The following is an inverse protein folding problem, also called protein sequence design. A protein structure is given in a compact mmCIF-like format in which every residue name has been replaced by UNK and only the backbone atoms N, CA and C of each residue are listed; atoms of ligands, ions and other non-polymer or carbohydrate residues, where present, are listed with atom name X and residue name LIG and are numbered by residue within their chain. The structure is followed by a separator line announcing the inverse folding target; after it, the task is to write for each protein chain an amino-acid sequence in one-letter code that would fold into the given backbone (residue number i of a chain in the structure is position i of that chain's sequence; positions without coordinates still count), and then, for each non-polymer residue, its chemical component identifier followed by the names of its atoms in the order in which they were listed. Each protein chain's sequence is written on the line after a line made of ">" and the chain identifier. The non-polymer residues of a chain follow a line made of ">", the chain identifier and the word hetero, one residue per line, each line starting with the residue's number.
data_IF_052396246315
#
_entry.id   IF_052396246315
#
_cell.length_a   1.000
_cell.length_b   1.000
_cell.length_c   1.000
_cell.angle_alpha   90.00
_cell.angle_beta   90.00
_cell.angle_gamma   90.00
#
_symmetry.space_group_name_H-M   'P 1'
#
loop_
_entity.id
_entity.type
_entity.pdbx_description
1 polymer ?
#
# COMPACT_ATOMS: atom_id res chain seq x y z
N UNK A 1 6.13 -18.02 -3.14
CA UNK A 1 5.77 -19.00 -1.95
C UNK A 1 4.22 -18.01 -1.70
N UNK A 2 4.07 -16.58 -1.15
CA UNK A 2 2.93 -16.19 -0.67
C UNK A 2 2.15 -15.92 -2.44
N UNK A 3 2.23 -15.97 -2.94
CA UNK A 3 1.65 -15.24 -4.56
C UNK A 3 1.16 -16.57 -4.83
N UNK A 4 1.68 -17.48 -4.87
CA UNK A 4 2.08 -19.17 -5.46
C UNK A 4 0.81 -20.01 -4.46
N UNK A 5 0.82 -19.92 -2.96
CA UNK A 5 0.05 -20.03 -2.33
C UNK A 5 -1.86 -19.93 -2.69
N UNK A 6 -1.50 -18.03 -2.80
CA UNK A 6 -2.59 -17.63 -2.84
C UNK A 6 -2.96 -17.62 -4.01
N UNK A 7 -2.67 -17.56 -5.35
CA UNK A 7 -2.75 -18.39 -6.49
C UNK A 7 -3.51 -20.00 -6.66
N UNK A 8 -3.08 -20.62 -5.70
CA UNK A 8 -3.65 -22.18 -5.64
C UNK A 8 -5.00 -22.30 -5.01
N UNK A 9 -5.32 -21.43 -3.95
CA UNK A 9 -6.20 -21.50 -3.13
C UNK A 9 -7.63 -20.04 -3.97
N UNK A 10 -7.18 -19.70 -4.86
CA UNK A 10 -7.89 -18.52 -5.45
C UNK A 10 -8.47 -17.40 -4.29
N UNK A 11 -7.51 -17.25 -3.39
CA UNK A 11 -7.90 -16.06 -2.68
C UNK A 11 -7.79 -14.73 -3.36
N UNK A 12 -8.72 -14.03 -2.89
CA UNK A 12 -8.19 -12.22 -3.42
C UNK A 12 -7.98 -11.41 -2.20
N UNK A 13 -7.29 -10.24 -2.13
CA UNK A 13 -6.62 -9.49 -1.07
C UNK A 13 -7.43 -9.28 0.06
N UNK A 14 -8.78 -8.98 -0.70
CA UNK A 14 -9.78 -9.12 0.06
C UNK A 14 -10.12 -9.90 1.34
N UNK A 15 -9.73 -11.24 0.87
CA UNK A 15 -10.38 -11.97 1.90
C UNK A 15 -9.05 -12.18 2.89
N UNK A 16 -7.94 -12.27 2.21
CA UNK A 16 -6.85 -12.26 2.92
C UNK A 16 -6.82 -11.25 4.01
N UNK A 17 -6.76 -9.59 3.33
CA UNK A 17 -7.26 -8.45 4.55
C UNK A 17 -8.58 -8.92 5.87
N UNK A 18 -9.45 -9.15 5.07
CA UNK A 18 -10.19 -9.48 6.07
C UNK A 18 -9.75 -10.43 7.76
N UNK A 19 -9.11 -11.65 7.05
CA UNK A 19 -8.59 -12.11 8.03
C UNK A 19 -7.50 -11.46 9.16
N UNK A 20 -6.90 -11.11 8.18
CA UNK A 20 -5.17 -10.13 8.94
C UNK A 20 -6.08 -9.26 9.54
N UNK A 21 -7.17 -8.42 9.54
CA UNK A 21 -7.67 -6.86 9.81
C UNK A 21 -6.78 -5.70 9.44
N UNK A 22 -6.38 -5.78 8.49
CA UNK A 22 -5.57 -5.18 7.49
C UNK A 22 -6.22 -4.15 6.36
N UNK A 23 -5.87 -3.29 5.41
CA UNK A 23 -6.53 -3.08 4.38
C UNK A 23 -5.95 -3.35 3.44
N UNK A 24 -6.53 -3.62 2.27
CA UNK A 24 -6.02 -4.33 0.93
C UNK A 24 -5.03 -3.50 0.58
N UNK A 25 -4.84 -2.75 0.51
CA UNK A 25 -3.41 -2.14 -0.14
C UNK A 25 -2.02 -2.90 0.69
N UNK A 26 -2.68 -2.74 2.41
CA UNK A 26 -1.44 -3.39 2.84
C UNK A 26 -1.16 -4.53 2.52
N UNK A 27 -1.70 -5.32 2.65
CA UNK A 27 -1.69 -6.85 2.39
C UNK A 27 -1.10 -7.00 1.43
N UNK A 28 -1.13 -6.34 -0.20
CA UNK A 28 -0.86 -6.35 -1.12
C UNK A 28 0.48 -6.16 -0.78
N UNK A 29 0.90 -4.28 -0.81
CA UNK A 29 2.42 -4.57 -0.20
C UNK A 29 3.10 -5.18 0.58
N UNK A 30 2.70 -5.85 1.39
CA UNK A 30 3.25 -7.06 2.49
C UNK A 30 3.63 -8.06 1.24
N UNK A 31 2.92 -9.05 0.38
CA UNK A 31 3.44 -9.87 -0.35
C UNK A 31 4.32 -8.90 -1.49
N UNK A 32 4.34 -8.04 -1.30
CA UNK A 32 5.34 -7.41 -2.12
C UNK A 32 7.00 -7.17 -1.83
N UNK A 33 6.78 -7.35 -0.45
CA UNK A 33 7.60 -7.00 0.62
C UNK A 33 8.01 -5.99 1.30
N UNK A 34 7.03 -4.78 0.81
CA UNK A 34 7.15 -3.14 1.13
C UNK A 34 6.32 -3.23 2.32
N UNK A 35 5.95 -3.94 3.10
CA UNK A 35 5.80 -3.82 4.53
C UNK A 35 5.80 -4.75 5.68
N UNK A 36 5.90 -4.21 6.90
CA UNK A 36 6.45 -5.04 7.78
C UNK A 36 5.44 -6.23 8.21
N UNK A 37 5.72 -7.70 8.64
CA UNK A 37 4.38 -8.29 8.96
C UNK A 37 4.36 -8.78 10.15
N UNK A 38 3.61 -8.54 10.99
CA UNK A 38 3.69 -8.52 12.60
C UNK A 38 3.69 -10.28 12.86
N UNK A 39 4.25 -10.74 14.37
CA UNK A 39 4.00 -12.13 14.56
C UNK A 39 2.35 -12.42 14.15
N UNK A 40 1.35 -11.90 14.76
CA UNK A 40 -0.29 -12.12 14.41
C UNK A 40 0.04 -12.30 12.65
N UNK A 41 0.67 -11.62 12.04
CA UNK A 41 0.14 -11.64 10.47
C UNK A 41 0.69 -12.57 10.12
N UNK A 42 1.85 -13.22 10.48
CA UNK A 42 2.51 -14.60 9.89
C UNK A 42 1.55 -15.37 10.48
N UNK A 43 1.24 -15.76 11.74
CA UNK A 43 0.69 -16.64 12.05
C UNK A 43 -1.06 -17.37 11.22
N UNK A 44 -1.58 -15.92 10.79
CA UNK A 44 -2.71 -16.19 10.44
C UNK A 44 -2.81 -16.21 8.90
N UNK A 45 -1.88 -15.64 8.24
CA UNK A 45 -1.02 -16.05 6.83
C UNK A 45 -0.69 -17.44 6.71
N UNK A 46 0.10 -18.06 7.79
CA UNK A 46 0.13 -19.35 7.50
C UNK A 46 -1.36 -20.29 7.47
N UNK A 47 -2.14 -20.21 8.40
CA UNK A 47 -3.12 -20.90 8.04
C UNK A 47 -4.12 -20.68 7.28
N UNK A 48 -3.95 -19.01 6.93
CA UNK A 48 -5.18 -18.99 5.51
C UNK A 48 -4.23 -20.13 4.24
N UNK A 49 -3.17 -19.33 3.90
CA UNK A 49 -2.35 -19.87 2.91
C UNK A 49 -1.77 -21.60 2.77
N UNK A 50 -1.64 -22.19 3.74
CA UNK A 50 -1.64 -23.12 4.21
C UNK A 50 0.12 -23.25 4.07
N UNK A 51 0.86 -22.56 4.14
CA UNK A 51 2.37 -22.68 4.63
C UNK A 51 2.58 -22.88 5.95
N UNK A 52 3.77 -23.82 6.10
CA UNK A 52 4.14 -24.22 7.31
C UNK A 52 5.07 -22.77 8.46
N UNK A 53 4.30 -22.70 9.62
CA UNK A 53 4.80 -21.57 10.12
C UNK A 53 6.03 -20.89 10.04
N UNK A 54 7.35 -21.62 10.29
CA UNK A 54 8.60 -21.69 10.17
C UNK A 54 9.40 -21.10 9.19
N UNK A 55 8.39 -21.38 8.14
CA UNK A 55 8.54 -21.11 6.73
C UNK A 55 8.31 -19.54 6.30
N UNK A 56 8.04 -19.06 6.97
CA UNK A 56 7.31 -17.56 6.99
C UNK A 56 7.82 -16.78 7.87
N UNK A 57 7.71 -17.30 8.91
CA UNK A 57 8.70 -16.61 10.20
C UNK A 57 9.92 -15.97 9.04
N UNK A 58 10.87 -16.96 8.58
CA UNK A 58 12.50 -16.91 7.84
C UNK A 58 12.21 -15.98 7.06
N UNK A 59 11.05 -15.99 6.72
CA UNK A 59 10.86 -14.67 5.45
C UNK A 59 10.23 -13.44 5.24
N UNK A 60 9.85 -13.12 6.22
CA UNK A 60 8.51 -12.40 6.42
C UNK A 60 8.99 -11.23 8.40
N UNK A 61 9.64 -12.01 8.82
CA UNK A 61 9.69 -11.17 10.40
C UNK A 61 11.15 -10.87 9.90
N UNK A 62 11.31 -9.79 10.19
CA UNK A 62 12.31 -8.65 10.37
C UNK A 62 11.93 -7.34 9.58
N UNK A 63 12.98 -6.57 9.25
CA UNK A 63 12.51 -5.24 8.63
C UNK A 63 12.99 -5.20 6.76
N UNK A 64 11.92 -4.58 6.56
CA UNK A 64 11.81 -5.13 4.95
C UNK A 64 12.46 -3.59 3.78
N UNK A 65 13.00 -4.12 3.32
CA UNK A 65 14.13 -3.34 2.53
C UNK A 65 13.30 -2.61 1.22
N UNK A 66 12.55 -1.68 1.65
CA UNK A 66 11.56 -0.83 0.41
C UNK A 66 11.91 -0.52 -0.55
N UNK A 67 11.07 -0.48 -1.78
CA UNK A 67 11.51 0.58 -2.90
C UNK A 67 12.15 0.35 -4.13
N UNK A 68 12.07 -1.52 -3.90
CA UNK A 68 12.77 -2.56 -4.76
C UNK A 68 11.61 -3.37 -5.66
N UNK A 69 10.85 -2.69 -5.30
CA UNK A 69 9.76 -4.17 -6.33
C UNK A 69 9.36 -3.10 -7.72
N UNK A 70 9.99 -2.88 -8.27
CA UNK A 70 9.87 -2.19 -9.51
C UNK A 70 10.82 -0.98 -9.98
N UNK A 71 11.00 -0.69 -11.15
CA UNK A 71 12.13 0.38 -11.51
C UNK A 71 11.64 1.80 -11.86
N UNK A 72 12.23 2.34 -11.92
CA UNK A 72 12.05 3.80 -11.84
C UNK A 72 12.49 4.62 -12.80
N UNK A 73 11.94 5.29 -13.93
CA UNK A 73 10.78 5.32 -13.91
C UNK A 73 10.01 3.83 -13.82
N UNK A 74 8.67 4.08 -13.89
CA UNK A 74 7.58 2.65 -13.48
C UNK A 74 7.44 2.52 -15.07
N UNK A 75 7.44 0.93 -15.51
CA UNK A 75 7.25 0.82 -16.68
C UNK A 75 5.87 0.48 -17.33
N UNK A 76 4.99 -0.03 -15.84
CA UNK A 76 4.18 -0.87 -15.82
C UNK A 76 2.82 0.26 -16.30
N UNK A 77 1.88 0.62 -17.05
CA UNK A 77 0.85 1.21 -17.69
C UNK A 77 0.09 1.77 -16.23
N UNK A 78 -0.36 1.10 -15.35
CA UNK A 78 -1.44 1.72 -14.31
C UNK A 78 -0.62 2.27 -12.78
N UNK A 79 1.03 1.95 -12.83
CA UNK A 79 1.75 2.32 -11.89
C UNK A 79 2.22 3.65 -12.41
N UNK A 80 2.80 3.74 -13.69
CA UNK A 80 3.16 4.83 -14.43
C UNK A 80 2.03 6.19 -14.62
N UNK A 81 0.76 5.88 -14.20
CA UNK A 81 -0.19 6.78 -14.47
C UNK A 81 0.11 7.78 -12.76
N UNK A 82 0.23 6.72 -11.95
CA UNK A 82 0.11 7.21 -10.50
C UNK A 82 1.39 8.39 -10.72
N UNK A 83 2.67 7.76 -11.09
CA UNK A 83 3.63 8.80 -11.65
C UNK A 83 3.45 10.04 -12.20
N UNK A 84 2.60 9.66 -13.11
CA UNK A 84 2.21 10.87 -14.52
C UNK A 84 1.62 12.04 -13.63
N UNK A 85 0.43 11.82 -12.41
CA UNK A 85 -0.20 12.49 -11.68
C UNK A 85 0.96 13.61 -11.02
N UNK A 86 1.88 12.77 -10.49
CA UNK A 86 3.00 13.34 -9.08
C UNK A 86 3.67 13.76 -10.23
N UNK A 87 3.94 14.30 -11.67
CA UNK A 87 4.70 14.62 -12.18
C UNK A 87 3.91 15.83 -12.57
N UNK A 88 2.07 16.09 -12.74
CA UNK A 88 1.75 17.13 -13.42
C UNK A 88 0.84 18.13 -11.84
N UNK A 89 0.61 17.56 -10.89
CA UNK A 89 -0.06 17.99 -9.58
C UNK A 89 0.95 18.33 -8.61
N UNK A 90 1.89 17.78 -8.41
CA UNK A 90 3.16 17.70 -7.47
C UNK A 90 3.31 19.20 -6.87
N UNK A 91 3.65 20.38 -7.76
CA UNK A 91 3.53 21.62 -7.28
C UNK A 91 2.23 21.78 -6.68
N UNK A 92 1.07 21.49 -7.61
CA UNK A 92 -0.25 21.95 -7.34
C UNK A 92 -0.52 21.71 -5.80
N UNK A 93 -0.53 20.35 -5.37
CA UNK A 93 -0.20 19.47 -4.18
C UNK A 93 0.31 20.56 -3.68
N UNK A 94 2.00 20.50 -3.43
CA UNK A 94 2.40 21.61 -2.31
C UNK A 94 1.61 22.79 -2.00
N UNK A 95 1.44 23.42 -3.29
CA UNK A 95 0.80 24.70 -3.26
C UNK A 95 -0.29 24.80 -2.09
N UNK A 96 -1.43 24.03 -2.51
CA UNK A 96 -2.76 23.93 -1.64
C UNK A 96 -2.38 23.25 -0.13
N UNK A 97 -1.67 22.68 0.02
CA UNK A 97 -0.38 21.96 1.31
C UNK A 97 -0.38 23.11 1.93
N UNK A 98 1.18 23.86 1.67
CA UNK A 98 0.68 24.74 2.25
C UNK A 98 0.28 26.19 2.82
N UNK A 99 -0.81 26.04 1.74
CA UNK A 99 -2.23 27.48 2.24
C UNK A 99 -2.52 26.69 3.52
N UNK A 100 -2.82 25.60 3.31
CA UNK A 100 -3.94 24.68 4.43
C UNK A 100 -3.39 24.43 5.78
N UNK A 101 -1.61 24.37 5.67
CA UNK A 101 -1.05 23.28 6.54
C UNK A 101 0.22 24.30 6.98
N UNK A 102 0.29 25.08 6.43
CA UNK A 102 1.84 26.26 6.00
C UNK A 102 2.84 25.21 5.80
N UNK A 103 3.96 25.68 6.33
CA UNK A 103 5.10 24.42 6.03
C UNK A 103 5.49 23.43 6.40
N UNK A 104 5.94 22.40 5.47
CA UNK A 104 5.86 20.87 6.30
C UNK A 104 5.77 20.00 5.27
N UNK A 105 5.08 18.78 5.61
CA UNK A 105 5.19 17.55 4.63
C UNK A 105 3.75 16.94 5.03
N UNK A 106 3.46 16.08 3.99
CA UNK A 106 2.01 14.97 4.42
C UNK A 106 3.13 14.06 4.33
N UNK A 107 2.94 13.33 5.86
CA UNK A 107 4.02 11.54 5.82
C UNK A 107 3.89 10.75 5.21
N UNK A 108 3.96 10.24 4.34
CA UNK A 108 4.84 8.58 3.66
C UNK A 108 4.55 7.27 4.97
N UNK A 109 4.76 7.57 5.84
CA UNK A 109 5.20 6.43 7.44
C UNK A 109 4.03 6.68 8.07
N UNK A 110 3.63 7.88 8.93
CA UNK A 110 2.08 8.18 9.70
C UNK A 110 0.81 7.40 8.48
N UNK A 111 0.75 7.26 7.91
CA UNK A 111 0.34 6.95 6.34
C UNK A 111 -0.68 5.77 6.56
N UNK A 112 -1.79 5.86 5.68
CA UNK A 112 -2.77 5.08 5.53
C UNK A 112 -2.95 5.15 3.69
N UNK A 113 -3.74 4.25 3.34
CA UNK A 113 -3.82 4.78 1.59
C UNK A 113 -5.02 3.03 1.98
N UNK A 114 -6.14 3.63 0.56
CA UNK A 114 -7.58 2.62 0.04
C UNK A 114 -7.16 3.10 -1.69
N UNK A 115 -8.19 1.40 -1.69
CA UNK A 115 -8.60 1.84 -3.25
C UNK A 115 -10.01 1.58 -3.20
N UNK A 116 -10.77 2.58 -3.69
CA UNK A 116 -12.33 2.08 -3.49
C UNK A 116 -12.54 2.24 -5.04
N UNK A 117 -14.05 1.95 -5.79
CA UNK A 117 -14.87 1.96 -6.33
C UNK A 117 -15.96 2.02 -6.10
N UNK A 118 -16.04 3.28 -7.48
CA UNK A 118 -17.24 4.30 -7.46
C UNK A 118 -18.09 3.77 -9.03
N UNK A 119 -18.90 4.18 -9.14
CA UNK A 119 -19.94 4.07 -10.44
C UNK A 119 -20.76 5.36 -10.45
N UNK A 120 -20.65 6.18 -11.54
CA UNK A 120 -21.33 7.70 -12.17
C UNK A 120 -22.32 7.16 -12.50
N UNK A 121 -23.65 8.16 -12.62
CA UNK A 121 -25.09 8.21 -12.99
C UNK A 121 -24.83 7.51 -14.23
N UNK A 122 -24.12 7.25 -15.32
CA UNK A 122 -23.72 7.26 -16.50
C UNK A 122 -23.06 5.40 -16.58
N UNK A 123 -23.02 5.02 -15.17
CA UNK A 123 -22.71 3.84 -15.37
C UNK A 123 -20.66 3.50 -15.34
N UNK A 124 -20.58 4.54 -15.86
CA UNK A 124 -18.64 4.83 -15.48
C UNK A 124 -17.86 4.51 -14.16
N UNK A 125 -17.11 3.36 -14.57
CA UNK A 125 -16.47 2.69 -13.47
C UNK A 125 -15.46 3.82 -12.93
N UNK A 126 -15.09 4.29 -11.65
CA UNK A 126 -14.21 5.14 -10.91
C UNK A 126 -12.93 4.01 -10.12
N UNK A 127 -12.11 4.30 -9.92
CA UNK A 127 -10.78 4.10 -9.09
C UNK A 127 -11.18 5.12 -8.13
N UNK A 128 -10.95 4.95 -7.13
CA UNK A 128 -10.71 6.30 -5.96
C UNK A 128 -9.61 5.60 -5.37
N UNK A 129 -8.25 6.39 -5.08
CA UNK A 129 -7.43 5.96 -4.25
C UNK A 129 -7.53 7.04 -3.38
N UNK A 130 -7.42 7.00 -2.04
CA UNK A 130 -7.51 7.87 -0.85
C UNK A 130 -5.53 7.92 -0.33
N UNK A 131 -5.09 8.85 -0.15
CA UNK A 131 -3.91 9.18 0.39
C UNK A 131 -4.18 9.99 1.72
N UNK A 132 -3.96 9.21 2.65
CA UNK A 132 -4.40 9.80 4.38
C UNK A 132 -3.00 9.87 4.92
N UNK A 133 -2.26 11.42 4.81
CA UNK A 133 -1.04 10.92 5.85
C UNK A 133 -1.43 11.87 6.78
N UNK A 134 -0.32 12.11 7.78
CA UNK A 134 -0.19 12.87 9.21
C UNK A 134 0.31 14.30 8.82
N UNK A 135 0.04 15.25 8.66
CA UNK A 135 0.83 16.53 8.44
C UNK A 135 1.99 16.79 9.38
N UNK A 136 3.09 17.21 9.11
CA UNK A 136 4.12 17.04 9.87
C UNK A 136 4.78 18.57 9.61
N UNK A 137 5.00 19.89 10.41
CA UNK A 137 5.58 20.76 10.07
C UNK A 137 7.00 20.64 10.59
N UNK A 138 7.72 21.71 9.85
CA UNK A 138 8.88 21.91 10.11
C UNK A 138 9.19 22.51 11.41
N UNK A 139 10.28 21.91 12.01
CA UNK A 139 11.18 22.88 12.87
C UNK A 139 11.55 23.73 13.07
N UNK A 140 11.41 24.64 13.66
CA UNK A 140 12.39 25.88 13.29
C UNK A 140 13.57 25.82 15.02
N UNK A 141 15.09 25.84 14.66
CA UNK A 141 16.01 25.42 15.43
C UNK A 141 17.22 26.67 14.94
#
# INVERSE_FOLDING_TARGET
>A
MLFDAKAGQSLSFEAIAQQLGRSEVAVAALFYGQAAASQEDVEKLSKILGIPLPALEAQLLGFPDRGRSGPMPPVEPLIYRLYEIVQNYGYAYKAVLNEKFGDGIMSAIAFETKVDKEVDESGNAWAVITLKGKWLPFSRF
#
